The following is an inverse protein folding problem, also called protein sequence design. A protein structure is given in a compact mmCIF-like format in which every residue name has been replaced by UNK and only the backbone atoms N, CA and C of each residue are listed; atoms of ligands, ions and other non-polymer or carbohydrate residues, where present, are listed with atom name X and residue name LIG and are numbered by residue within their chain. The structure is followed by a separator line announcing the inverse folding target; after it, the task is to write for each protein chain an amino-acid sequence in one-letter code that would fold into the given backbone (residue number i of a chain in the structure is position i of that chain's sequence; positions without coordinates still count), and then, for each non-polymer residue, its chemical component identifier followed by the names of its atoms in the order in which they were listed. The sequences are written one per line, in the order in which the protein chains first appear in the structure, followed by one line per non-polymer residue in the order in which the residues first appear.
data_IF_133925701129
#
_entry.id   IF_133925701129
#
_cell.length_a   1.000
_cell.length_b   1.000
_cell.length_c   1.000
_cell.angle_alpha   90.00
_cell.angle_beta   90.00
_cell.angle_gamma   90.00
#
_symmetry.space_group_name_H-M   'P 1'
#
loop_
_entity.id
_entity.type
_entity.pdbx_description
1 polymer ?
#
# COMPACT_ATOMS: atom_id res chain seq x y z
N UNK A 1 27.13 -8.35 7.88
CA UNK A 1 26.14 -8.32 9.42
C UNK A 1 24.79 -8.91 9.75
N UNK A 2 25.12 -10.09 10.43
CA UNK A 2 23.67 -10.42 10.80
C UNK A 2 22.63 -9.75 11.61
N UNK A 3 21.93 -9.11 11.25
CA UNK A 3 20.66 -8.26 12.17
C UNK A 3 20.32 -9.44 13.19
N UNK A 4 20.45 -9.74 14.47
CA UNK A 4 20.15 -10.73 15.01
C UNK A 4 18.37 -10.31 15.21
N UNK A 5 16.82 -11.39 15.04
CA UNK A 5 16.29 -11.15 15.22
C UNK A 5 15.27 -10.49 16.34
N UNK A 6 16.60 -10.52 17.69
CA UNK A 6 16.02 -9.66 18.41
C UNK A 6 15.77 -8.22 18.61
N UNK A 7 16.30 -7.70 17.07
CA UNK A 7 16.40 -6.11 17.06
C UNK A 7 15.18 -5.67 16.00
N UNK A 8 14.57 -6.93 15.52
CA UNK A 8 13.68 -6.04 14.67
C UNK A 8 12.06 -5.41 15.48
N UNK A 9 11.52 -4.78 14.91
CA UNK A 9 10.33 -3.90 15.08
C UNK A 9 9.35 -5.01 15.27
N UNK A 10 8.02 -5.33 16.24
CA UNK A 10 7.29 -6.40 15.88
C UNK A 10 6.20 -5.83 14.99
N UNK A 11 6.28 -6.23 13.49
CA UNK A 11 5.49 -6.89 12.26
C UNK A 11 4.26 -7.36 12.91
N UNK A 12 3.08 -6.63 12.47
CA UNK A 12 1.94 -6.80 12.45
C UNK A 12 1.52 -7.79 10.64
N UNK A 13 2.44 -8.02 10.29
CA UNK A 13 2.26 -8.39 8.57
C UNK A 13 1.66 -9.95 8.46
N UNK A 14 0.55 -10.25 8.21
CA UNK A 14 0.01 -11.71 8.18
C UNK A 14 0.37 -12.66 7.38
N UNK A 15 1.44 -12.47 6.70
CA UNK A 15 1.79 -13.13 5.55
C UNK A 15 3.13 -13.28 5.68
N UNK A 16 4.01 -14.83 5.08
CA UNK A 16 5.07 -14.97 5.12
C UNK A 16 5.58 -14.29 4.10
N UNK A 17 7.26 -14.09 4.47
CA UNK A 17 7.64 -13.06 2.92
C UNK A 17 8.20 -14.01 2.06
N UNK A 18 7.44 -15.63 1.82
CA UNK A 18 7.86 -16.36 0.43
C UNK A 18 7.62 -15.56 -0.92
N UNK A 19 7.61 -16.92 -2.26
CA UNK A 19 7.33 -16.88 -3.39
C UNK A 19 6.24 -16.35 -3.79
N UNK A 20 4.98 -16.96 -2.78
CA UNK A 20 3.51 -16.52 -3.46
C UNK A 20 3.24 -14.81 -2.70
N UNK A 21 3.44 -14.82 -1.99
CA UNK A 21 3.25 -12.99 -1.53
C UNK A 21 4.16 -11.90 -2.28
N UNK A 22 5.79 -12.56 -2.59
CA UNK A 22 6.29 -11.78 -3.46
C UNK A 22 5.56 -11.83 -5.05
N UNK A 23 4.94 -12.42 -5.70
CA UNK A 23 4.08 -12.87 -6.69
C UNK A 23 2.80 -12.09 -6.49
N UNK A 24 2.04 -12.00 -5.51
CA UNK A 24 0.98 -10.86 -5.14
C UNK A 24 1.32 -9.79 -5.27
N UNK A 25 2.16 -9.03 -4.96
CA UNK A 25 2.98 -8.25 -4.38
C UNK A 25 2.97 -7.31 -6.30
N UNK A 26 3.30 -8.47 -6.81
CA UNK A 26 4.18 -8.04 -7.94
C UNK A 26 3.05 -7.63 -8.83
N UNK A 27 1.89 -8.92 -8.78
CA UNK A 27 0.74 -8.62 -9.84
C UNK A 27 -0.09 -7.29 -9.49
N UNK A 28 -0.27 -7.12 -7.80
CA UNK A 28 -0.65 -5.57 -7.46
C UNK A 28 0.00 -4.68 -7.72
N UNK A 29 1.33 -4.60 -7.93
CA UNK A 29 2.15 -3.90 -8.99
C UNK A 29 1.48 -3.21 -10.56
N UNK A 30 1.56 -4.18 -11.06
CA UNK A 30 1.55 -4.18 -12.50
C UNK A 30 0.24 -3.72 -12.16
N UNK A 31 -1.30 -4.12 -11.82
CA UNK A 31 -2.24 -3.98 -12.23
C UNK A 31 -2.80 -2.28 -11.76
N UNK A 32 -2.13 -1.92 -10.70
CA UNK A 32 -2.10 -0.59 -10.47
C UNK A 32 -1.36 0.54 -11.35
N UNK A 33 -0.31 -0.02 -11.54
CA UNK A 33 0.91 0.82 -12.51
C UNK A 33 -0.27 0.59 -14.25
N UNK A 34 -1.27 -0.07 -14.03
CA UNK A 34 -1.65 -0.53 -15.78
C UNK A 34 -2.66 0.77 -15.58
N UNK A 35 -3.77 0.65 -14.26
CA UNK A 35 -4.72 1.59 -14.28
C UNK A 35 -4.28 2.97 -14.02
N UNK A 36 -3.02 3.21 -13.46
CA UNK A 36 -2.71 4.91 -12.70
C UNK A 36 -2.35 5.09 -14.28
N UNK A 37 -1.89 4.53 -15.35
CA UNK A 37 -0.62 5.13 -16.42
C UNK A 37 0.64 5.13 -15.99
N UNK A 38 1.05 5.63 -14.83
CA UNK A 38 2.21 5.94 -14.35
C UNK A 38 2.99 5.55 -13.06
N UNK A 39 3.93 5.21 -12.51
CA UNK A 39 3.94 5.20 -10.97
C UNK A 39 4.20 6.29 -10.19
N UNK A 40 4.95 7.13 -10.74
CA UNK A 40 5.39 8.77 -10.16
C UNK A 40 4.23 9.96 -10.60
N UNK A 41 2.97 10.26 -10.12
CA UNK A 41 1.74 10.42 -10.22
C UNK A 41 2.09 12.50 -9.94
N UNK A 42 3.12 12.25 -8.90
CA UNK A 42 3.23 13.35 -8.31
C UNK A 42 3.91 14.47 -9.24
N UNK A 43 3.52 15.44 -9.45
CA UNK A 43 4.44 16.64 -10.54
C UNK A 43 5.90 16.31 -10.02
N UNK A 44 6.75 15.80 -10.11
CA UNK A 44 8.15 15.66 -9.84
C UNK A 44 8.44 15.93 -11.39
N UNK A 45 9.61 16.63 -11.58
CA UNK A 45 10.52 17.25 -12.96
C UNK A 45 11.48 15.99 -13.04
N UNK A 46 11.19 14.33 -13.91
CA UNK A 46 11.98 13.16 -13.60
C UNK A 46 12.65 13.98 -14.97
N UNK A 47 13.34 14.94 -15.41
CA UNK A 47 14.55 15.08 -16.06
C UNK A 47 15.62 15.34 -15.61
N UNK A 48 15.33 16.06 -13.99
CA UNK A 48 16.61 16.21 -12.92
C UNK A 48 17.15 15.46 -12.95
N UNK A 49 18.62 14.95 -12.61
CA UNK A 49 19.82 13.71 -12.50
C UNK A 49 19.50 13.86 -10.69
N UNK A 50 19.79 12.56 -10.03
CA UNK A 50 20.07 12.86 -9.32
C UNK A 50 19.28 13.07 -8.17
N UNK A 51 17.90 12.76 -8.32
CA UNK A 51 16.90 12.59 -7.76
C UNK A 51 16.84 11.23 -6.40
N UNK A 52 16.65 11.97 -5.35
CA UNK A 52 16.60 10.85 -4.06
C UNK A 52 15.04 10.37 -4.29
N UNK A 53 14.72 9.42 -3.99
CA UNK A 53 13.64 8.87 -3.59
C UNK A 53 13.60 7.66 -2.34
N UNK A 54 12.74 7.62 -1.89
CA UNK A 54 12.27 7.09 -0.45
C UNK A 54 10.91 5.85 -1.02
N UNK A 55 11.47 4.79 -0.92
CA UNK A 55 9.79 4.03 -0.78
C UNK A 55 10.05 3.22 0.36
N UNK A 56 8.98 3.94 1.35
CA UNK A 56 8.15 3.08 2.55
C UNK A 56 7.32 2.09 2.41
N UNK A 57 7.52 0.76 2.80
CA UNK A 57 6.99 -0.63 2.99
C UNK A 57 7.38 -1.05 1.44
N UNK A 58 8.42 -1.46 1.18
CA UNK A 58 9.22 -0.99 0.17
C UNK A 58 9.09 -2.88 -0.53
N UNK A 59 9.12 -3.64 0.65
CA UNK A 59 9.24 -5.55 0.36
C UNK A 59 10.14 -5.80 -0.40
N UNK A 60 10.66 -6.14 -1.58
CA UNK A 60 11.53 -6.42 -2.28
C UNK A 60 12.13 -5.19 -3.17
N UNK A 61 11.51 -4.33 -3.17
CA UNK A 61 12.31 -2.97 -3.60
C UNK A 61 11.79 -3.23 -5.21
N UNK A 62 10.69 -3.99 -5.61
CA UNK A 62 10.03 -4.25 -7.16
C UNK A 62 10.09 -2.53 -7.32
N UNK A 63 8.55 -1.47 -6.52
CA UNK A 63 8.30 -0.52 -6.96
C UNK A 63 9.51 0.63 -7.18
N UNK A 64 10.46 0.36 -6.35
CA UNK A 64 11.43 1.31 -6.74
C UNK A 64 12.51 1.00 -8.07
N UNK A 65 12.85 -0.53 -8.46
CA UNK A 65 13.45 -0.60 -9.56
C UNK A 65 12.21 -0.47 -11.15
N UNK A 66 10.99 -0.40 -10.98
CA UNK A 66 10.37 0.05 -11.98
C UNK A 66 10.49 1.25 -12.15
N UNK A 67 10.42 2.41 -10.88
CA UNK A 67 10.60 3.81 -10.76
C UNK A 67 11.50 4.18 -11.25
N UNK A 68 13.31 3.46 -11.72
CA UNK A 68 13.92 4.55 -11.79
C UNK A 68 14.25 4.01 -13.01
N UNK A 69 13.25 3.20 -13.62
CA UNK A 69 13.38 3.35 -15.37
C UNK A 69 13.51 4.91 -15.85
N UNK A 70 12.72 5.45 -15.90
CA UNK A 70 12.71 7.15 -16.90
C UNK A 70 13.73 8.00 -15.87
N UNK A 71 14.70 7.50 -14.79
CA UNK A 71 15.64 8.49 -14.09
C UNK A 71 16.76 8.59 -14.90
N UNK A 72 17.69 9.46 -14.43
CA UNK A 72 18.99 9.69 -14.82
C UNK A 72 19.40 9.88 -13.12
N UNK A 73 20.67 8.55 -13.30
CA UNK A 73 21.32 8.12 -12.12
C UNK A 73 20.37 8.94 -10.60
N UNK A 74 18.81 8.03 -10.12
CA UNK A 74 18.62 8.49 -9.17
C UNK A 74 19.38 7.48 -8.01
N UNK A 75 19.09 8.31 -6.85
CA UNK A 75 19.00 7.46 -5.36
C UNK A 75 18.54 7.34 -4.71
N UNK A 76 18.28 5.86 -4.88
CA UNK A 76 17.01 5.57 -4.18
C UNK A 76 17.18 4.52 -2.93
N UNK A 77 16.20 4.70 -1.85
CA UNK A 77 15.94 3.98 -0.79
C UNK A 77 14.80 3.15 -0.37
N UNK A 78 14.68 2.36 -0.16
CA UNK A 78 13.66 1.35 -0.05
C UNK A 78 13.87 1.09 1.94
N UNK A 79 12.44 1.47 2.58
CA UNK A 79 12.70 1.29 3.70
C UNK A 79 11.27 -0.47 3.81
N UNK A 80 11.49 -1.65 5.19
CA UNK A 80 10.33 -2.16 5.48
C UNK A 80 10.62 -2.31 6.94
N UNK A 81 9.48 -3.12 8.08
CA UNK A 81 10.02 -3.46 9.37
C UNK A 81 10.67 -4.40 9.30
N UNK A 82 10.52 -5.07 8.26
CA UNK A 82 11.38 -6.70 7.65
C UNK A 82 12.47 -6.65 6.56
N UNK A 83 13.29 -7.03 6.98
CA UNK A 83 14.56 -7.04 5.69
C UNK A 83 14.74 -8.15 4.94
N UNK A 84 13.44 -9.06 4.95
CA UNK A 84 13.68 -10.52 5.02
C UNK A 84 13.22 -10.64 3.24
N UNK A 85 12.65 -9.73 2.53
CA UNK A 85 12.20 -9.80 1.13
C UNK A 85 13.57 -8.83 0.51
N UNK A 86 14.17 -7.93 1.21
CA UNK A 86 15.37 -7.13 0.16
C UNK A 86 16.63 -7.72 -0.23
N UNK A 87 16.41 -7.56 -1.67
CA UNK A 87 17.10 -7.94 -2.54
C UNK A 87 18.86 -7.83 -1.73
N UNK A 88 19.31 -8.67 -2.69
CA UNK A 88 21.04 -9.02 -2.39
C UNK A 88 21.73 -9.63 -3.59
N UNK A 89 22.63 -9.04 -4.15
CA UNK A 89 22.93 -7.46 -3.74
C UNK A 89 21.71 -6.27 -4.38
N UNK A 90 21.91 -5.15 -3.25
CA UNK A 90 20.66 -4.42 -3.97
C UNK A 90 21.05 -4.05 -5.63
N UNK A 91 19.85 -3.63 -6.31
CA UNK A 91 19.84 -2.98 -7.34
C UNK A 91 20.84 -1.72 -7.38
N UNK A 92 21.28 -1.35 -8.40
CA UNK A 92 22.08 0.07 -8.68
C UNK A 92 21.71 1.01 -8.31
N UNK A 93 22.31 2.04 -7.40
CA UNK A 93 22.11 3.34 -6.52
C UNK A 93 21.19 3.10 -5.64
N UNK A 94 20.60 2.03 -5.11
CA UNK A 94 19.57 1.51 -4.05
C UNK A 94 20.60 0.94 -2.65
N UNK A 95 19.71 1.37 -1.53
CA UNK A 95 19.83 1.05 -0.55
C UNK A 95 18.57 0.51 0.51
N UNK A 96 18.88 -0.25 1.30
CA UNK A 96 17.47 -0.77 2.13
C UNK A 96 18.20 -0.87 3.43
N UNK A 97 16.72 -0.26 4.45
CA UNK A 97 16.97 -0.21 6.08
C UNK A 97 15.93 -1.03 6.51
N UNK A 98 15.81 -0.91 7.76
CA UNK A 98 14.83 -1.62 8.70
C UNK A 98 14.20 -0.48 9.18
N UNK A 99 12.91 -0.44 9.34
CA UNK A 99 11.98 1.17 9.74
C UNK A 99 10.86 0.59 9.49
N UNK A 100 10.05 0.88 10.55
CA UNK A 100 8.68 1.22 11.13
C UNK A 100 8.23 2.58 10.29
N UNK A 101 6.78 2.46 9.87
CA UNK A 101 6.55 3.67 9.76
C UNK A 101 5.87 4.83 11.30
N UNK A 102 5.43 3.86 11.86
CA UNK A 102 5.57 4.55 13.04
C UNK A 102 6.46 5.16 14.21
N UNK A 103 7.60 4.56 13.74
CA UNK A 103 8.98 4.56 14.83
C UNK A 103 9.54 6.09 14.27
N UNK A 104 10.33 6.80 15.04
CA UNK A 104 10.81 8.38 14.46
C UNK A 104 11.95 7.78 13.69
N UNK A 105 11.94 8.43 12.50
CA UNK A 105 12.54 8.46 11.53
C UNK A 105 13.85 8.72 11.75
N UNK A 106 15.37 8.41 11.04
CA UNK A 106 16.47 9.17 11.37
C UNK A 106 16.67 10.37 10.81
N UNK A 107 16.98 11.04 11.67
CA UNK A 107 17.29 12.82 11.82
C UNK A 107 17.92 13.07 10.48
N UNK A 108 19.17 12.33 9.97
CA UNK A 108 19.61 12.77 8.87
C UNK A 108 18.74 12.45 7.63
N UNK A 109 17.41 12.49 7.63
CA UNK A 109 16.59 11.81 6.38
C UNK A 109 15.42 12.69 6.34
N UNK A 110 15.41 13.73 7.35
CA UNK A 110 14.54 15.16 7.20
C UNK A 110 14.93 15.70 6.35
N UNK A 111 14.29 16.13 5.43
CA UNK A 111 14.14 17.39 3.93
C UNK A 111 15.21 17.10 3.22
N UNK A 112 15.26 15.38 3.27
CA UNK A 112 15.92 15.02 2.42
C UNK A 112 15.59 14.54 0.94
N UNK A 113 14.43 13.95 0.66
CA UNK A 113 14.01 13.19 -0.25
C UNK A 113 13.03 14.25 -1.25
N UNK A 114 13.29 13.92 -2.78
CA UNK A 114 12.57 14.97 -3.86
C UNK A 114 11.04 13.92 -3.91
N UNK A 115 11.43 12.44 -3.93
CA UNK A 115 10.10 11.87 -3.51
C UNK A 115 9.69 10.80 -2.66
N UNK A 116 8.82 10.73 -1.57
CA UNK A 116 8.45 10.14 -0.49
C UNK A 116 7.69 9.32 -0.97
N UNK A 117 7.65 7.92 -1.53
CA UNK A 117 6.47 7.00 -1.41
C UNK A 117 6.05 5.76 -0.52
N UNK A 118 5.17 5.51 -0.67
CA UNK A 118 4.72 4.43 0.06
C UNK A 118 3.04 4.08 -0.63
N UNK A 119 2.58 3.12 -0.21
CA UNK A 119 1.85 1.79 -0.55
C UNK A 119 1.11 1.29 0.57
N UNK A 120 0.03 1.23 0.46
CA UNK A 120 -1.07 0.13 1.75
C UNK A 120 -0.14 -0.37 2.98
N UNK A 121 0.25 0.64 3.65
CA UNK A 121 0.84 0.68 4.72
C UNK A 121 -0.09 1.14 6.02
N UNK A 122 -0.65 2.47 5.75
CA UNK A 122 -1.44 2.93 6.43
C UNK A 122 -2.30 2.33 7.33
N UNK A 123 -3.08 1.17 6.51
CA UNK A 123 -3.97 0.17 7.38
C UNK A 123 -3.88 -0.20 8.58
N UNK A 124 -2.10 -0.48 8.52
CA UNK A 124 -1.36 -1.15 9.49
C UNK A 124 -1.20 -0.51 10.93
N UNK A 125 -1.64 0.81 10.63
CA UNK A 125 -1.43 2.25 12.05
C UNK A 125 -2.68 2.29 12.53
N UNK A 126 -2.35 2.35 14.22
CA UNK A 126 -3.95 2.59 14.75
C UNK A 126 -4.92 3.66 13.87
N UNK A 127 -5.92 3.68 15.00
CA UNK A 127 -6.85 4.80 14.06
C UNK A 127 -6.24 6.22 14.19
N UNK A 128 -5.61 6.58 15.50
CA UNK A 128 -4.69 8.00 15.44
C UNK A 128 -3.34 7.89 14.84
N UNK A 129 -3.02 6.85 14.44
CA UNK A 129 -1.33 6.53 13.99
C UNK A 129 -1.40 6.58 12.67
N UNK A 130 -2.28 6.84 11.75
CA UNK A 130 -2.27 7.04 10.45
C UNK A 130 -1.65 8.63 9.92
N UNK A 131 -2.42 9.20 10.65
CA UNK A 131 -2.03 11.46 10.36
C UNK A 131 -0.89 10.98 11.17
N UNK A 132 0.05 10.77 12.01
CA UNK A 132 1.37 10.77 12.65
C UNK A 132 2.55 10.01 12.02
N UNK A 133 2.01 8.88 11.04
CA UNK A 133 2.72 8.52 10.42
C UNK A 133 3.14 9.27 9.12
N UNK A 134 1.86 9.83 8.56
CA UNK A 134 2.06 10.90 7.29
C UNK A 134 2.75 11.99 7.97
N UNK A 135 2.71 13.03 9.15
CA UNK A 135 3.57 13.58 9.20
C UNK A 135 4.90 13.49 9.30
N UNK A 136 5.15 12.56 9.48
CA UNK A 136 6.25 11.35 9.69
C UNK A 136 6.96 11.22 7.97
N UNK A 137 6.67 11.33 7.28
CA UNK A 137 6.51 11.01 5.66
C UNK A 137 6.84 12.40 5.25
N UNK A 138 6.24 13.37 5.49
CA UNK A 138 6.02 14.59 5.19
C UNK A 138 7.33 15.55 5.34
N UNK A 139 7.81 15.39 6.56
CA UNK A 139 9.34 15.74 6.89
C UNK A 139 10.33 15.28 6.26
N UNK A 140 9.80 14.49 6.11
CA UNK A 140 11.43 13.63 4.69
C UNK A 140 11.94 13.84 3.99
N UNK A 141 10.54 14.58 3.07
CA UNK A 141 10.27 15.45 1.82
C UNK A 141 11.19 15.98 2.05
N UNK A 142 12.22 16.74 0.53
CA UNK A 142 12.56 18.67 0.97
C UNK A 142 11.62 19.20 0.79
N UNK A 143 12.12 20.54 0.98
CA UNK A 143 11.49 21.89 0.59
C UNK A 143 11.31 21.90 -1.02
N UNK A 144 9.68 21.79 -1.33
CA UNK A 144 9.64 21.70 -3.05
C UNK A 144 9.87 20.58 -3.16
N UNK A 145 9.51 19.13 -2.59
CA UNK A 145 9.47 18.08 -3.12
C UNK A 145 8.16 17.72 -2.69
N UNK A 146 7.92 16.15 -3.07
CA UNK A 146 6.29 15.29 -2.79
C UNK A 146 6.47 13.98 -2.31
N UNK A 147 5.52 14.22 -1.49
CA UNK A 147 4.74 12.74 -1.17
C UNK A 147 3.59 12.13 -1.59
N UNK A 148 3.59 10.99 -2.28
CA UNK A 148 2.87 10.54 -2.47
C UNK A 148 2.15 9.19 -1.93
N UNK A 149 1.18 8.95 -1.74
CA UNK A 149 0.51 7.96 -0.73
C UNK A 149 -0.26 7.15 -1.64
N UNK A 150 -0.60 5.59 -1.37
CA UNK A 150 -1.67 4.53 -2.08
C UNK A 150 -2.18 3.82 -1.27
N UNK A 151 -3.00 3.78 -0.61
CA UNK A 151 -4.31 3.34 -0.07
C UNK A 151 -5.74 2.82 -0.54
N UNK A 152 -5.86 1.65 -0.28
CA UNK A 152 -7.08 0.69 -0.57
C UNK A 152 -8.48 1.39 0.16
N UNK A 153 -8.93 1.67 -1.23
CA UNK A 153 -10.46 2.29 -0.86
C UNK A 153 -11.78 1.01 -0.58
N UNK A 154 -12.71 1.26 0.17
CA UNK A 154 -13.93 0.50 0.13
C UNK A 154 -14.72 0.78 -0.79
N UNK A 155 -15.93 0.24 -1.13
CA UNK A 155 -16.86 0.49 -2.23
C UNK A 155 -17.95 1.87 -2.06
N UNK A 156 -17.87 2.05 -2.94
CA UNK A 156 -18.99 3.53 -3.49
C UNK A 156 -19.95 3.29 -2.83
N UNK A 157 -21.42 4.01 -2.26
CA UNK A 157 -22.59 3.70 -2.01
C UNK A 157 -22.74 2.88 -3.39
N UNK A 158 -22.71 3.46 -4.01
CA UNK A 158 -23.43 2.88 -5.81
C UNK A 158 -23.12 1.91 -6.11
N UNK A 159 -22.09 1.41 -5.21
CA UNK A 159 -21.14 -0.26 -6.28
C UNK A 159 -21.54 -1.38 -5.32
N UNK A 160 -21.89 -0.79 -3.71
CA UNK A 160 -22.15 -1.99 -3.07
C UNK A 160 -23.37 -2.50 -3.08
N UNK A 161 -24.23 -2.28 -3.89
CA UNK A 161 -25.47 -2.84 -4.80
C UNK A 161 -25.17 -3.91 -5.66
N UNK A 162 -23.56 -3.29 -6.47
CA UNK A 162 -23.79 -4.33 -7.45
C UNK A 162 -22.97 -5.13 -7.42
N UNK A 163 -21.90 -5.00 -6.23
CA UNK A 163 -20.97 -6.42 -5.75
C UNK A 163 -21.32 -6.47 -4.10
N UNK A 164 -22.52 -7.33 -4.22
CA UNK A 164 -23.28 -7.31 -2.24
C UNK A 164 -22.14 -8.72 -1.54
N UNK A 165 -21.28 -9.31 -2.27
CA UNK A 165 -20.41 -10.40 -1.49
C UNK A 165 -19.23 -9.47 -1.44
N UNK A 166 -18.80 -8.59 -2.30
CA UNK A 166 -17.54 -8.03 -1.89
C UNK A 166 -17.78 -6.29 -0.82
N UNK A 167 -18.82 -6.14 -0.71
CA UNK A 167 -19.72 -5.30 0.73
C UNK A 167 -19.50 -5.89 1.42
N UNK A 168 -20.12 -7.42 1.58
CA UNK A 168 -19.93 -8.24 2.83
C UNK A 168 -19.08 -8.19 3.07
N UNK A 169 -17.56 -8.57 2.64
CA UNK A 169 -16.39 -8.61 3.05
C UNK A 169 -15.93 -7.44 3.71
N UNK A 170 -16.14 -6.47 2.77
CA UNK A 170 -15.73 -5.00 3.22
C UNK A 170 -16.32 -4.42 4.72
N UNK A 171 -17.37 -5.25 4.93
CA UNK A 171 -18.10 -4.89 5.91
C UNK A 171 -17.76 -5.36 7.39
N UNK A 172 -17.43 -6.63 7.00
CA UNK A 172 -17.08 -7.87 7.92
C UNK A 172 -15.29 -7.54 8.36
N UNK A 173 -14.43 -7.21 7.35
CA UNK A 173 -12.98 -6.79 7.81
C UNK A 173 -13.49 -5.00 8.40
N UNK A 174 -14.28 -4.26 8.14
CA UNK A 174 -14.15 -2.79 9.06
C UNK A 174 -14.42 -3.35 10.36
N UNK A 175 -15.35 -4.05 10.87
CA UNK A 175 -16.09 -4.58 12.08
C UNK A 175 -14.68 -5.27 12.79
N UNK A 176 -13.82 -6.08 12.18
CA UNK A 176 -12.64 -6.65 12.50
C UNK A 176 -11.73 -5.97 12.54
N UNK A 177 -10.90 -5.53 11.89
CA UNK A 177 -9.87 -4.56 11.91
C UNK A 177 -9.81 -3.86 13.26
N UNK A 178 -10.72 -2.66 13.83
CA UNK A 178 -10.64 -2.65 14.69
C UNK A 178 -10.04 -3.79 16.43
N UNK A 179 -10.20 -4.67 16.28
CA UNK A 179 -9.99 -5.76 17.16
C UNK A 179 -8.12 -5.85 16.84
N UNK A 180 -7.30 -5.71 15.61
CA UNK A 180 -6.46 -6.09 15.70
C UNK A 180 -5.36 -4.67 15.86
N UNK A 181 -5.90 -3.48 16.54
CA UNK A 181 -5.32 -2.03 16.40
C UNK A 181 -5.21 -1.31 14.97
N UNK A 182 -6.00 -2.01 13.25
CA UNK A 182 -5.96 -1.01 12.56
C UNK A 182 -6.95 -0.23 12.38
N UNK A 183 -6.55 0.16 11.11
CA UNK A 183 -7.18 1.73 10.58
C UNK A 183 -7.52 1.52 9.03
N UNK A 184 -8.95 0.77 8.72
CA UNK A 184 -9.52 0.20 7.91
C UNK A 184 -9.32 2.01 6.83
N UNK A 185 -9.76 2.62 7.53
CA UNK A 185 -10.09 4.19 6.95
C UNK A 185 -9.37 4.74 6.15
N UNK A 186 -8.01 4.12 6.31
CA UNK A 186 -6.46 4.78 5.11
C UNK A 186 -7.11 5.92 4.27
N UNK A 187 -7.69 4.76 3.19
CA UNK A 187 -7.96 5.12 1.87
C UNK A 187 -9.17 6.04 2.12
N UNK A 188 -9.61 6.30 2.68
CA UNK A 188 -10.84 7.33 3.18
C UNK A 188 -10.35 9.03 3.11
N UNK A 189 -9.22 8.44 4.66
CA UNK A 189 -8.84 9.72 5.04
C UNK A 189 -7.59 10.46 4.65
N UNK A 190 -6.47 9.72 3.63
CA UNK A 190 -5.46 10.07 3.49
C UNK A 190 -5.66 11.25 2.68
N UNK A 191 -6.03 11.68 1.86
CA UNK A 191 -6.27 12.94 0.97
C UNK A 191 -6.01 14.21 1.93
N UNK A 192 -7.42 13.86 2.89
CA UNK A 192 -7.06 14.88 4.22
C UNK A 192 -5.93 14.93 5.20
N UNK A 193 -5.02 13.85 5.28
CA UNK A 193 -4.31 13.78 5.93
C UNK A 193 -3.03 14.71 5.53
N UNK A 194 -3.04 14.57 4.19
CA UNK A 194 -1.45 15.64 3.36
C UNK A 194 -2.40 17.14 3.51
N UNK A 195 -3.26 17.70 3.61
CA UNK A 195 -3.81 18.86 3.75
C UNK A 195 -3.67 19.24 5.72
N UNK A 196 -4.12 18.48 6.50
CA UNK A 196 -3.70 18.33 7.49
C UNK A 196 -2.51 18.86 7.83
N UNK A 197 -1.71 17.90 7.67
CA UNK A 197 0.43 17.82 7.87
C UNK A 197 0.73 19.19 6.73
N UNK A 198 -0.39 19.36 6.23
CA UNK A 198 0.77 21.06 5.87
C UNK A 198 1.01 21.12 4.50
N UNK A 199 0.72 20.04 3.54
CA UNK A 199 1.16 19.99 2.19
C UNK A 199 0.08 20.39 1.26
N UNK A 200 0.99 21.50 0.38
CA UNK A 200 0.45 21.99 -0.86
C UNK A 200 0.07 21.73 -2.33
N UNK A 201 -0.18 21.85 -2.87
CA UNK A 201 -0.50 21.35 -4.78
C UNK A 201 -1.60 19.56 -4.20
N UNK A 202 -1.76 19.56 -3.51
CA UNK A 202 -2.77 18.01 -2.98
C UNK A 202 -3.70 17.89 -4.19
N UNK A 203 -3.01 16.42 -4.52
CA UNK A 203 -4.25 15.95 -5.93
C UNK A 203 -4.24 14.73 -5.33
N UNK A 204 -5.52 14.40 -5.90
CA UNK A 204 -6.34 12.82 -5.85
C UNK A 204 -6.70 12.40 -6.45
N UNK A 205 -6.89 11.09 -6.98
CA UNK A 205 -6.98 9.94 -8.32
C UNK A 205 -7.59 8.58 -7.61
N UNK A 206 -8.78 8.68 -7.72
CA UNK A 206 -9.62 7.10 -7.66
C UNK A 206 -9.11 5.99 -8.46
N UNK A 207 -8.34 5.04 -8.03
CA UNK A 207 -8.19 3.74 -9.19
C UNK A 207 -8.97 2.91 -9.03
N UNK A 208 -9.99 2.78 -10.13
CA UNK A 208 -10.49 1.34 -9.87
C UNK A 208 -10.17 0.27 -10.73
N UNK A 209 -9.98 -0.76 -10.32
CA UNK A 209 -9.28 -2.04 -11.21
C UNK A 209 -10.45 -3.49 -11.31
N UNK A 210 -11.25 -2.92 -12.44
CA UNK A 210 -12.35 -4.36 -12.24
C UNK A 210 -11.51 -5.57 -12.38
N UNK A 211 -12.23 -6.49 -11.85
CA UNK A 211 -11.58 -8.09 -11.65
C UNK A 211 -12.41 -8.98 -12.39
N UNK A 212 -11.77 -9.84 -13.23
CA UNK A 212 -12.46 -10.93 -13.79
C UNK A 212 -13.26 -10.58 -15.04
N UNK A 213 -14.59 -11.12 -14.76
CA UNK A 213 -15.24 -10.38 -16.24
C UNK A 213 -15.53 -8.82 -15.97
N UNK A 214 -15.53 -8.47 -15.12
CA UNK A 214 -16.20 -6.98 -14.90
C UNK A 214 -14.96 -6.22 -15.95
N UNK A 215 -13.59 -6.08 -16.34
CA UNK A 215 -12.81 -6.23 -16.80
C UNK A 215 -12.35 -7.01 -18.24
N UNK A 216 -12.56 -5.20 -18.96
CA UNK A 216 -12.69 -5.41 -20.53
C UNK A 216 -11.39 -5.86 -21.39
N UNK A 217 -10.01 -5.79 -20.26
CA UNK A 217 -8.91 -6.69 -20.96
C UNK A 217 -8.89 -8.04 -20.11
N UNK A 218 -8.98 -8.88 -20.76
CA UNK A 218 -8.89 -10.39 -20.34
C UNK A 218 -7.96 -11.06 -19.69
N UNK A 219 -6.61 -10.13 -19.80
CA UNK A 219 -5.61 -10.37 -19.40
C UNK A 219 -5.27 -9.75 -17.89
N UNK A 220 -5.87 -8.23 -17.99
CA UNK A 220 -5.59 -7.89 -16.75
C UNK A 220 -6.56 -8.39 -15.71
N UNK A 221 -8.05 -8.68 -16.48
CA UNK A 221 -8.94 -9.14 -15.47
C UNK A 221 -8.63 -10.17 -14.93
N UNK A 222 -7.91 -11.39 -15.60
CA UNK A 222 -6.95 -12.77 -14.86
C UNK A 222 -6.35 -12.85 -14.18
N UNK A 223 -5.34 -11.47 -14.21
CA UNK A 223 -4.37 -11.14 -13.05
C UNK A 223 -4.93 -10.30 -12.51
N UNK A 224 -6.22 -9.55 -12.04
CA UNK A 224 -7.22 -8.90 -10.90
C UNK A 224 -7.64 -9.91 -10.26
N UNK A 225 -8.03 -11.06 -10.96
CA UNK A 225 -9.09 -12.07 -10.18
C UNK A 225 -7.66 -12.97 -9.13
N UNK A 226 -6.62 -13.64 -10.05
CA UNK A 226 -6.00 -14.02 -9.44
C UNK A 226 -5.39 -13.43 -8.38
N UNK A 227 -4.57 -11.85 -8.48
CA UNK A 227 -4.65 -10.84 -7.53
C UNK A 227 -5.42 -10.64 -5.73
N UNK A 228 -6.98 -11.17 -6.38
CA UNK A 228 -7.99 -10.85 -5.41
C UNK A 228 -8.41 -12.12 -4.14
N UNK A 229 -7.95 -13.07 -5.12
CA UNK A 229 -7.91 -14.31 -4.62
C UNK A 229 -7.05 -15.15 -3.78
N UNK A 230 -5.41 -14.61 -3.86
CA UNK A 230 -4.50 -14.38 -3.03
C UNK A 230 -5.19 -13.68 -1.60
N UNK A 231 -5.21 -12.34 -2.23
CA UNK A 231 -5.79 -11.57 -1.39
C UNK A 231 -6.89 -12.13 -0.19
N UNK A 232 -8.00 -12.89 -0.80
CA UNK A 232 -8.49 -13.73 0.39
C UNK A 232 -8.21 -14.94 0.79
N UNK A 233 -6.90 -15.56 0.36
CA UNK A 233 -5.99 -16.71 1.40
C UNK A 233 -5.30 -16.03 2.64
N UNK A 234 -4.48 -14.77 2.37
CA UNK A 234 -4.60 -13.80 3.43
C UNK A 234 -5.26 -13.71 4.34
N UNK A 235 -6.70 -13.11 4.15
CA UNK A 235 -7.83 -13.26 5.18
C UNK A 235 -8.14 -14.38 5.95
N UNK A 236 -7.95 -15.47 5.19
CA UNK A 236 -8.17 -16.99 5.98
C UNK A 236 -7.21 -17.08 6.67
N UNK A 237 -6.19 -17.17 6.33
CA UNK A 237 -5.25 -17.10 7.62
C UNK A 237 -5.54 -16.19 8.44
N UNK A 238 -5.35 -15.25 8.55
CA UNK A 238 -5.34 -14.41 9.33
C UNK A 238 -6.63 -14.67 10.41
N UNK A 239 -7.77 -14.71 9.68
CA UNK A 239 -9.12 -15.33 10.60
C UNK A 239 -9.01 -16.58 11.26
N UNK A 240 -7.76 -17.09 11.29
CA UNK A 240 -7.76 -18.40 11.53
C UNK A 240 -7.01 -18.30 12.70
N UNK A 241 -6.11 -16.93 12.76
CA UNK A 241 -5.35 -16.80 14.03
C UNK A 241 -5.92 -15.76 15.30
N UNK A 242 -7.52 -15.67 14.69
CA UNK A 242 -8.09 -14.75 15.88
C UNK A 242 -8.26 -15.09 17.73
N UNK A 243 -8.26 -14.83 18.42
CA UNK A 243 -8.55 -15.03 19.37
C UNK A 243 -9.97 -16.35 19.51
N UNK A 244 -10.01 -17.01 20.78
CA UNK A 244 -11.19 -17.89 20.66
C UNK A 244 -12.27 -17.08 20.92
N UNK A 245 -12.34 -15.84 21.77
CA UNK A 245 -13.28 -15.03 22.17
C UNK A 245 -13.12 -14.19 21.19
N UNK A 246 -13.12 -13.43 19.71
CA UNK A 246 -13.24 -13.35 19.10
C UNK A 246 -14.88 -12.81 18.51
N UNK A 247 -15.29 -11.72 18.87
CA UNK A 247 -16.59 -11.98 17.99
C UNK A 247 -17.00 -12.39 16.71
N UNK A 248 -15.67 -12.30 15.89
CA UNK A 248 -15.42 -12.66 14.49
C UNK A 248 -14.92 -14.17 14.06
N UNK A 249 -16.18 -14.45 13.30
CA UNK A 249 -15.71 -15.99 13.27
C UNK A 249 -15.30 -16.44 11.60
N UNK A 250 -14.02 -17.46 11.64
CA UNK A 250 -13.66 -17.73 10.70
C UNK A 250 -14.67 -18.63 9.18
N UNK A 251 -15.31 -19.17 10.10
CA UNK A 251 -17.35 -19.54 9.52
C UNK A 251 -17.92 -18.89 8.83
N UNK A 252 -17.11 -17.31 9.11
CA UNK A 252 -18.69 -16.00 8.90
C UNK A 252 -17.76 -16.10 7.63
N UNK A 253 -16.43 -15.66 7.97
CA UNK A 253 -15.32 -15.51 6.30
C UNK A 253 -15.63 -16.09 5.45
N UNK A 254 -15.63 -17.29 5.48
CA UNK A 254 -15.91 -18.81 4.78
C UNK A 254 -17.37 -18.21 4.12
N UNK A 255 -18.34 -17.94 4.47
CA UNK A 255 -19.29 -18.10 3.99
C UNK A 255 -19.13 -16.65 2.82
N UNK A 256 -19.02 -15.72 2.87
CA UNK A 256 -18.40 -14.30 2.10
C UNK A 256 -18.02 -15.20 1.37
N UNK A 257 -17.14 -15.54 1.49
CA UNK A 257 -15.77 -15.84 0.16
C UNK A 257 -16.73 -16.91 -0.66
N UNK A 258 -17.35 -18.04 -0.02
CA UNK A 258 -18.25 -18.98 -0.70
C UNK A 258 -19.03 -18.20 -1.76
N UNK A 259 -19.82 -16.64 -1.18
CA UNK A 259 -20.37 -15.80 -2.26
C UNK A 259 -20.00 -15.13 -2.91
N UNK A 260 -18.77 -14.83 -2.24
CA UNK A 260 -17.61 -13.58 -3.24
C UNK A 260 -17.00 -14.58 -4.34
N UNK A 261 -16.65 -15.73 -4.43
CA UNK A 261 -16.17 -16.82 -5.41
C UNK A 261 -17.03 -17.09 -6.64
N UNK A 262 -18.53 -17.24 -6.45
CA UNK A 262 -19.79 -16.85 -7.14
C UNK A 262 -20.09 -15.65 -8.12
N UNK A 263 -19.50 -14.47 -7.31
CA UNK A 263 -19.33 -13.05 -7.70
C UNK A 263 -18.77 -12.54 -8.51
N UNK A 264 -17.96 -12.94 -8.25
CA UNK A 264 -16.25 -13.54 -9.24
C UNK A 264 -16.43 -13.86 -10.68
N UNK A 265 -17.22 -14.94 -10.62
CA UNK A 265 -17.16 -15.80 -12.02
C UNK A 265 -18.43 -15.02 -12.70
N UNK A 266 -19.51 -14.59 -12.12
CA UNK A 266 -20.77 -14.45 -12.58
C UNK A 266 -20.94 -12.88 -13.45
N UNK A 267 -20.47 -11.84 -12.49
CA UNK A 267 -20.12 -10.90 -12.53
C UNK A 267 -18.85 -9.87 -12.38
N UNK A 268 -17.87 -10.35 -12.09
CA UNK A 268 -16.47 -10.12 -11.53
C UNK A 268 -16.56 -9.25 -10.11
N UNK A 269 -15.33 -9.13 -10.05
CA UNK A 269 -15.54 -7.68 -8.73
C UNK A 269 -14.76 -6.71 -9.23
N UNK A 270 -14.04 -5.58 -8.10
CA UNK A 270 -13.33 -4.11 -8.52
C UNK A 270 -12.37 -4.16 -6.72
N UNK A 271 -11.51 -3.94 -7.36
CA UNK A 271 -10.65 -3.43 -6.22
C UNK A 271 -10.45 -1.75 -6.72
N UNK A 272 -10.12 -1.04 -4.96
CA UNK A 272 -10.11 0.76 -5.34
C UNK A 272 -9.48 1.12 -4.33
N UNK A 273 -8.40 2.00 -4.91
CA UNK A 273 -7.81 2.97 -4.79
C UNK A 273 -7.40 4.49 -4.24
N UNK A 274 -7.31 5.27 -3.10
CA UNK A 274 -6.68 6.08 -2.98
C UNK A 274 -5.52 6.38 -3.77
N UNK A 275 -5.27 6.80 -4.76
CA UNK A 275 -3.57 7.99 -4.75
C UNK A 275 -3.67 9.26 -4.82
N UNK A 276 -3.29 9.67 -3.69
CA UNK A 276 -2.68 11.11 -3.68
C UNK A 276 -1.43 11.87 -3.20
N UNK A 277 -1.04 12.53 -3.62
CA UNK A 277 0.11 13.47 -4.17
C UNK A 277 0.29 15.00 -3.25
N UNK A 278 0.73 15.24 -2.53
CA UNK A 278 0.92 16.68 -1.74
C UNK A 278 2.24 17.28 -2.26
N UNK A 279 2.92 18.67 -2.01
CA UNK A 279 3.83 19.10 -2.01
C UNK A 279 3.95 19.38 -0.66
N UNK A 280 5.46 19.24 -0.07
CA UNK A 280 5.94 20.14 0.65
C UNK A 280 6.42 21.76 0.64
N UNK A 281 5.82 22.28 1.34
CA UNK A 281 6.22 24.01 0.92
C UNK A 281 7.63 24.09 0.77
N UNK A 282 7.75 24.59 -0.26
CA UNK A 282 9.46 25.72 -0.23
C UNK A 282 9.76 26.16 0.99
N UNK A 283 10.87 26.46 1.18
CA UNK A 283 11.20 27.60 1.69
C UNK A 283 11.44 29.18 1.39
N UNK A 284 10.54 29.63 1.69
CA UNK A 284 10.54 31.16 1.08
C UNK A 284 12.16 31.81 1.28
#
# INVERSE_FOLDING_TARGET
MTVETKDLPESNYLLDYDDTEKRRLREQHDLIKAYTGKLILAPLDLTKPNLKILDSGTFDGHWLTEAAKPLTTPLLTGTDISPAAFPNPPPQNTSFHIQSITDPWPASWQNTFDLVHQRLVLAGTTPTGGLDAVRNLAGLAKPGGWVQLIEGKLLAESQRTRFPALHRFHSFIERMLPGFGWNIRAGLMVGGWLGEVGLEEVGEMEVEIPVGRANGDGRLGAMAEKNLRDVMGVWRQASSKLPADSPFKASELEEIFVDWDKEIETIGSLLRFAVVWGRRPALD
#
